data_IF_671542877022
#
_entry.id   IF_671542877022
#
_cell.length_a   1.000
_cell.length_b   1.000
_cell.length_c   1.000
_cell.angle_alpha   90.00
_cell.angle_beta   90.00
_cell.angle_gamma   90.00
#
_symmetry.space_group_name_H-M   'P 1'
#
loop_
_entity.id
_entity.type
_entity.pdbx_description
1 polymer ?
#
# COMPACT_ATOMS: atom_id res chain seq x y z
N UNK A 1 14.50 -19.27 -24.74
CA UNK A 1 15.52 -18.01 -23.90
C UNK A 1 15.05 -18.18 -22.45
N UNK A 2 15.87 -18.26 -21.56
CA UNK A 2 15.53 -18.20 -20.29
C UNK A 2 15.04 -16.89 -19.52
N UNK A 3 13.69 -16.76 -19.58
CA UNK A 3 13.15 -15.54 -18.92
C UNK A 3 13.62 -15.27 -17.25
N UNK A 4 14.99 -15.99 -16.64
CA UNK A 4 15.24 -16.16 -15.10
C UNK A 4 16.68 -15.46 -15.70
N UNK A 5 16.77 -14.21 -14.29
CA UNK A 5 17.35 -13.55 -14.13
C UNK A 5 18.83 -14.53 -12.69
N UNK A 6 19.94 -14.43 -13.13
CA UNK A 6 21.24 -14.80 -12.19
C UNK A 6 20.40 -14.46 -10.76
N UNK A 7 20.66 -13.33 -10.49
CA UNK A 7 19.85 -12.82 -8.96
C UNK A 7 18.65 -11.81 -9.18
N UNK A 8 17.40 -12.57 -8.90
CA UNK A 8 16.21 -11.94 -8.72
C UNK A 8 16.07 -10.56 -7.71
N UNK A 9 16.98 -10.53 -6.68
CA UNK A 9 16.80 -10.37 -5.43
C UNK A 9 17.85 -8.93 -5.79
N UNK A 10 17.07 -7.71 -5.91
CA UNK A 10 18.24 -6.20 -6.78
C UNK A 10 18.14 -5.23 -5.30
N UNK A 11 17.02 -5.28 -4.33
CA UNK A 11 16.85 -4.25 -3.75
C UNK A 11 16.79 -4.63 -2.38
N UNK A 12 17.11 -3.92 -1.28
CA UNK A 12 17.10 -4.14 0.21
C UNK A 12 15.22 -4.04 0.13
N UNK A 13 14.86 -4.50 1.29
CA UNK A 13 13.64 -5.04 2.06
C UNK A 13 13.40 -3.86 2.68
N UNK A 14 14.13 -3.10 3.33
CA UNK A 14 14.20 -2.10 4.50
C UNK A 14 14.06 -0.61 3.41
N UNK A 15 14.32 -0.68 2.34
CA UNK A 15 14.93 0.85 1.77
C UNK A 15 13.74 1.02 0.57
N UNK A 16 13.45 1.91 0.41
CA UNK A 16 12.45 2.19 -1.15
C UNK A 16 13.32 2.04 -1.97
N UNK A 17 12.63 0.78 -3.16
CA UNK A 17 13.24 0.20 -4.11
C UNK A 17 13.96 1.26 -5.07
N UNK A 18 14.87 1.30 -5.35
CA UNK A 18 15.74 1.94 -6.24
C UNK A 18 16.04 1.46 -7.64
N UNK A 19 15.96 0.50 -7.97
CA UNK A 19 15.64 -0.46 -9.41
C UNK A 19 14.71 -1.73 -9.51
N UNK A 20 14.73 -2.08 -10.72
CA UNK A 20 13.68 -3.21 -11.11
C UNK A 20 14.33 -4.15 -12.50
N UNK A 21 13.92 -5.02 -12.55
CA UNK A 21 14.15 -5.84 -13.69
C UNK A 21 12.78 -5.26 -14.67
N UNK A 22 12.95 -5.08 -15.85
CA UNK A 22 12.41 -4.60 -16.98
C UNK A 22 12.36 -5.54 -18.46
N UNK A 23 11.75 -5.96 -18.59
CA UNK A 23 11.33 -7.25 -19.63
C UNK A 23 11.27 -6.08 -20.99
N UNK A 24 12.02 -5.86 -21.87
CA UNK A 24 12.50 -5.61 -23.25
C UNK A 24 12.72 -6.40 -24.41
N UNK A 25 11.63 -6.72 -25.40
CA UNK A 25 11.80 -7.80 -25.73
C UNK A 25 12.27 -9.22 -25.54
N UNK A 26 11.74 -9.65 -24.40
CA UNK A 26 11.94 -10.72 -23.83
C UNK A 26 13.51 -11.16 -23.00
N UNK A 27 14.23 -9.74 -23.10
CA UNK A 27 15.44 -9.70 -22.25
C UNK A 27 15.00 -8.99 -20.72
N UNK A 28 15.86 -9.50 -19.62
CA UNK A 28 16.02 -8.16 -18.82
C UNK A 28 16.63 -7.87 -18.57
N UNK A 29 16.44 -6.00 -18.14
CA UNK A 29 17.24 -5.20 -18.22
C UNK A 29 16.91 -4.83 -17.05
N UNK A 30 18.32 -3.84 -16.56
CA UNK A 30 18.30 -3.49 -14.80
C UNK A 30 17.73 -2.10 -15.39
N UNK A 31 16.34 -1.35 -14.71
CA UNK A 31 16.53 -0.03 -14.70
C UNK A 31 16.23 0.59 -13.19
N UNK A 32 16.90 1.68 -13.36
CA UNK A 32 17.11 2.43 -12.10
C UNK A 32 15.64 3.21 -11.89
N UNK A 33 15.05 3.42 -10.33
CA UNK A 33 13.95 4.07 -10.09
C UNK A 33 13.02 3.01 -9.47
N UNK A 34 12.21 3.42 -8.88
CA UNK A 34 10.71 2.25 -8.66
C UNK A 34 9.91 2.27 -9.63
N UNK A 35 9.97 0.56 -9.67
CA UNK A 35 8.97 0.02 -10.28
C UNK A 35 7.64 0.49 -10.54
N UNK A 36 7.09 1.37 -11.58
CA UNK A 36 5.67 2.01 -11.89
C UNK A 36 4.30 0.64 -11.24
N UNK A 37 3.44 1.21 -10.49
CA UNK A 37 2.51 0.57 -10.19
C UNK A 37 1.84 -0.09 -11.99
N UNK A 38 1.36 -1.17 -12.34
CA UNK A 38 0.55 -1.50 -13.37
C UNK A 38 -0.09 -2.93 -13.78
N UNK A 39 -0.32 -3.10 -14.20
CA UNK A 39 -0.82 -5.01 -14.95
C UNK A 39 -0.53 -4.85 -16.31
N UNK A 40 -0.21 -6.14 -16.96
CA UNK A 40 0.06 -6.34 -18.33
C UNK A 40 -1.57 -7.06 -18.99
N UNK A 41 -1.72 -6.59 -19.41
CA UNK A 41 -3.15 -6.90 -20.38
C UNK A 41 -2.28 -7.67 -21.96
N UNK A 42 -2.99 -9.20 -21.95
CA UNK A 42 -2.74 -9.59 -23.30
C UNK A 42 -4.25 -9.56 -23.89
N UNK A 43 -3.95 -9.17 -25.19
CA UNK A 43 -4.78 -8.40 -26.59
C UNK A 43 -5.79 -9.65 -26.49
N UNK A 44 -7.00 -9.87 -26.25
CA UNK A 44 -7.83 -11.26 -26.51
C UNK A 44 -8.25 -11.52 -28.14
N UNK A 45 -7.75 -10.47 -29.02
CA UNK A 45 -7.75 -10.36 -30.59
C UNK A 45 -7.40 -10.78 -31.64
N UNK A 46 -7.48 -11.74 -32.18
CA UNK A 46 -7.61 -12.41 -33.45
C UNK A 46 -5.90 -12.57 -33.92
N UNK A 47 -5.47 -14.14 -33.88
CA UNK A 47 -4.88 -15.15 -35.02
C UNK A 47 -3.94 -16.06 -33.85
N UNK A 48 -4.50 -17.08 -33.60
CA UNK A 48 -3.30 -18.17 -33.03
C UNK A 48 -1.50 -17.91 -33.25
N UNK A 49 -0.56 -17.21 -33.63
CA UNK A 49 0.58 -17.09 -34.24
C UNK A 49 1.05 -16.40 -33.69
N UNK A 50 0.70 -14.58 -33.15
CA UNK A 50 1.01 -14.12 -33.00
C UNK A 50 1.31 -13.02 -31.81
N UNK A 51 -0.19 -13.70 -31.07
CA UNK A 51 -0.39 -12.84 -29.90
C UNK A 51 0.15 -13.46 -28.60
N UNK A 52 1.73 -13.97 -28.66
CA UNK A 52 2.50 -14.63 -27.81
C UNK A 52 3.77 -13.16 -27.24
N UNK A 53 3.35 -12.18 -27.77
CA UNK A 53 4.71 -11.15 -27.87
C UNK A 53 4.42 -9.66 -27.53
N UNK A 54 3.02 -9.33 -26.93
CA UNK A 54 2.62 -8.19 -26.96
C UNK A 54 1.66 -7.81 -25.38
N UNK A 55 2.16 -7.65 -24.24
CA UNK A 55 1.99 -8.24 -23.22
C UNK A 55 1.80 -6.32 -22.99
N UNK A 56 0.93 -5.61 -23.20
CA UNK A 56 0.93 -3.80 -23.03
C UNK A 56 0.67 -3.65 -21.78
N UNK A 57 1.99 -2.74 -20.76
CA UNK A 57 1.83 -2.47 -20.05
C UNK A 57 0.95 -1.42 -19.30
N UNK A 58 0.09 -1.51 -18.59
CA UNK A 58 -1.10 -0.23 -18.18
C UNK A 58 -0.92 0.42 -17.04
N UNK A 59 -0.41 0.99 -17.19
CA UNK A 59 -0.23 1.86 -15.38
C UNK A 59 -1.74 2.29 -14.81
N UNK A 60 -1.10 2.24 -13.10
CA UNK A 60 -2.21 2.56 -12.44
C UNK A 60 -1.96 4.11 -11.91
N UNK A 61 -2.33 4.80 -12.84
CA UNK A 61 -1.83 6.15 -12.25
C UNK A 61 -2.31 7.08 -11.06
N UNK A 62 -3.39 6.50 -10.65
CA UNK A 62 -3.58 6.81 -8.87
C UNK A 62 -2.95 6.57 -8.28
N UNK A 63 -2.80 5.26 -8.37
CA UNK A 63 -1.25 4.57 -7.23
C UNK A 63 0.10 5.25 -7.02
N UNK A 64 0.36 5.66 -8.97
CA UNK A 64 1.77 5.92 -8.87
C UNK A 64 1.47 7.75 -8.28
N UNK A 65 0.92 8.21 -8.17
CA UNK A 65 0.34 9.67 -8.10
C UNK A 65 0.45 9.86 -6.31
N UNK A 66 -0.47 9.02 -5.67
CA UNK A 66 -0.12 8.58 -4.16
C UNK A 66 1.00 8.59 -3.97
N UNK A 67 1.77 7.19 -4.43
CA UNK A 67 3.32 6.86 -4.32
C UNK A 67 4.13 8.49 -4.14
N UNK A 68 4.28 8.85 -4.82
CA UNK A 68 4.42 10.52 -4.98
C UNK A 68 4.38 11.66 -4.05
N UNK A 69 3.49 11.70 -3.97
CA UNK A 69 2.65 12.63 -2.98
C UNK A 69 2.99 12.09 -1.36
N UNK A 70 2.78 10.47 -0.99
CA UNK A 70 3.05 9.72 0.48
C UNK A 70 4.70 10.03 0.32
N UNK A 71 5.31 9.95 -0.55
CA UNK A 71 7.08 10.24 -0.51
C UNK A 71 7.11 11.82 -0.36
N UNK A 72 6.58 12.84 -0.83
CA UNK A 72 6.86 14.31 -0.59
C UNK A 72 6.75 14.48 0.91
N UNK A 73 5.33 13.98 1.74
CA UNK A 73 4.56 14.06 2.38
C UNK A 73 5.65 13.67 3.75
N UNK A 74 6.29 12.05 3.33
CA UNK A 74 7.44 11.83 4.38
C UNK A 74 8.57 12.47 4.42
N UNK A 75 8.94 13.24 3.07
CA UNK A 75 10.14 13.91 2.96
C UNK A 75 9.76 14.97 4.23
N UNK A 76 9.03 15.49 3.94
CA UNK A 76 8.34 17.28 4.55
C UNK A 76 8.41 16.52 6.68
N UNK A 77 8.54 15.43 6.71
CA UNK A 77 8.67 15.09 8.45
C UNK A 77 6.73 15.38 8.40
N UNK A 78 6.22 14.73 7.75
CA UNK A 78 3.96 14.28 8.08
C UNK A 78 3.46 15.54 8.22
N UNK A 79 3.29 16.56 7.51
CA UNK A 79 2.53 17.82 7.68
C UNK A 79 1.47 17.77 7.88
N UNK A 80 0.53 18.25 9.12
CA UNK A 80 -0.81 17.96 9.31
C UNK A 80 -1.45 16.34 10.17
N UNK A 81 -0.43 15.47 10.27
CA UNK A 81 -0.72 14.54 11.47
C UNK A 81 -1.26 15.04 12.75
N UNK A 82 -1.80 14.47 13.41
CA UNK A 82 -2.10 14.35 14.79
C UNK A 82 -0.58 13.57 15.68
N UNK A 83 -0.55 14.52 17.05
CA UNK A 83 0.50 14.04 17.52
C UNK A 83 0.81 12.15 17.99
N UNK A 84 -0.54 11.95 18.15
CA UNK A 84 -0.20 10.29 18.28
C UNK A 84 0.14 10.22 17.10
N UNK A 85 -0.24 10.01 16.13
CA UNK A 85 -0.02 9.38 14.64
C UNK A 85 1.66 9.61 14.35
N UNK A 86 2.34 10.67 14.70
CA UNK A 86 3.57 11.45 14.75
C UNK A 86 4.35 10.42 15.76
N UNK A 87 3.92 10.14 17.00
CA UNK A 87 4.63 9.28 17.87
C UNK A 87 4.72 7.82 17.43
N UNK A 88 3.62 7.53 16.48
CA UNK A 88 3.46 6.19 15.72
C UNK A 88 4.23 6.21 14.69
N UNK A 89 4.14 7.47 13.72
CA UNK A 89 5.45 7.10 12.96
C UNK A 89 7.08 7.33 13.35
N UNK A 90 7.31 7.78 14.38
CA UNK A 90 8.32 7.92 14.62
C UNK A 90 9.04 6.85 15.21
N UNK A 91 8.17 5.78 16.18
CA UNK A 91 8.48 4.23 16.63
C UNK A 91 7.95 3.50 14.70
N UNK A 92 7.66 3.44 14.27
CA UNK A 92 8.05 2.72 13.37
C UNK A 92 8.95 3.15 12.28
N UNK A 93 9.36 4.14 12.23
CA UNK A 93 10.64 4.12 11.49
C UNK A 93 12.12 4.22 12.28
N UNK A 94 11.81 4.06 13.46
CA UNK A 94 13.29 4.53 14.55
C UNK A 94 14.13 3.09 13.58
N UNK A 95 15.16 3.46 13.09
CA UNK A 95 16.07 2.59 13.19
C UNK A 95 16.60 1.56 13.53
N UNK A 96 16.49 2.07 15.40
CA UNK A 96 17.14 1.27 16.55
C UNK A 96 15.67 0.23 16.91
N UNK A 97 14.37 0.07 16.30
CA UNK A 97 14.22 -0.79 16.82
C UNK A 97 14.45 -2.13 16.41
N UNK A 98 14.45 -3.09 17.47
CA UNK A 98 14.55 -4.13 17.83
C UNK A 98 14.34 -5.06 16.25
N UNK A 99 12.91 -4.84 16.05
CA UNK A 99 12.36 -5.74 14.98
C UNK A 99 12.15 -4.52 13.80
N UNK A 100 13.40 -3.99 12.47
CA UNK A 100 12.89 -3.27 11.47
C UNK A 100 11.61 -3.52 10.75
N UNK A 101 10.82 -2.47 10.88
CA UNK A 101 9.68 -3.21 9.78
C UNK A 101 10.18 -3.18 8.38
N UNK A 102 9.54 -3.64 7.01
CA UNK A 102 10.03 -3.75 5.95
C UNK A 102 9.53 -1.76 5.42
N UNK A 103 10.12 -2.04 4.08
CA UNK A 103 9.68 -0.47 3.21
C UNK A 103 8.35 -1.00 3.12
N UNK A 104 7.85 -1.57 2.46
CA UNK A 104 6.41 -2.00 2.10
C UNK A 104 5.10 -1.85 2.98
N UNK A 105 5.73 -2.28 4.44
CA UNK A 105 4.98 -1.95 5.42
C UNK A 105 4.82 -0.99 6.46
N UNK A 106 5.52 -0.05 5.94
CA UNK A 106 5.72 1.77 6.57
C UNK A 106 5.17 2.09 5.69
N UNK A 107 5.52 1.78 4.11
CA UNK A 107 4.75 2.53 3.17
C UNK A 107 3.36 2.19 3.15
N UNK A 108 2.76 1.25 3.64
CA UNK A 108 1.08 0.58 3.63
C UNK A 108 0.51 1.78 4.37
N UNK A 109 1.20 1.49 5.85
CA UNK A 109 0.50 2.38 6.94
C UNK A 109 0.80 3.94 6.36
N UNK A 110 1.59 4.48 6.09
CA UNK A 110 1.60 5.64 5.93
C UNK A 110 0.94 6.50 4.86
N UNK A 111 0.91 5.41 3.73
CA UNK A 111 -0.56 5.33 2.62
C UNK A 111 -2.29 5.62 3.16
N UNK A 112 -2.23 4.84 4.06
CA UNK A 112 -4.01 5.20 4.73
C UNK A 112 -3.62 5.91 5.82
N UNK A 113 -2.54 6.09 6.22
CA UNK A 113 -2.95 7.47 7.04
C UNK A 113 -2.58 9.20 6.25
N UNK A 114 -2.07 8.73 5.36
CA UNK A 114 -1.69 10.33 4.26
C UNK A 114 -3.52 10.19 3.73
N UNK A 115 -3.99 9.33 3.56
CA UNK A 115 -5.12 9.41 2.98
C UNK A 115 -6.75 9.97 4.19
N UNK A 116 -6.41 9.48 5.69
CA UNK A 116 -7.17 9.89 6.01
C UNK A 116 -6.62 11.64 6.70
N UNK A 117 -5.27 11.86 7.48
CA UNK A 117 -5.14 12.94 8.09
C UNK A 117 -4.39 13.97 7.16
N UNK A 118 -3.99 13.82 6.03
CA UNK A 118 -3.23 14.50 5.04
C UNK A 118 -4.62 15.69 4.95
N UNK A 119 -3.98 17.13 4.57
CA UNK A 119 -4.58 18.21 4.75
C UNK A 119 -5.81 17.96 3.28
N UNK A 120 -6.60 19.11 2.67
CA UNK A 120 -7.28 18.93 1.49
C UNK A 120 -6.54 19.45 0.49
N UNK A 121 -5.10 20.43 0.91
CA UNK A 121 -4.55 20.86 -0.22
C UNK A 121 -3.72 19.79 -0.40
N UNK A 122 -3.14 19.25 0.52
CA UNK A 122 -1.97 17.68 0.32
C UNK A 122 -2.84 16.68 -0.80
N UNK A 123 -4.39 16.65 -0.73
CA UNK A 123 -5.20 15.78 -1.54
C UNK A 123 -6.19 16.14 -2.70
N UNK A 124 -5.91 17.54 -2.55
CA UNK A 124 -6.58 18.29 -4.04
C UNK A 124 -6.45 18.16 -5.33
N UNK A 125 -5.45 17.64 -6.06
CA UNK A 125 -5.19 17.04 -6.84
C UNK A 125 -5.71 15.95 -7.43
N UNK A 126 -6.19 14.97 -6.19
CA UNK A 126 -6.99 13.92 -6.04
C UNK A 126 -8.13 13.26 -5.75
N UNK A 127 -9.32 13.13 -6.51
CA UNK A 127 -10.70 12.28 -6.13
C UNK A 127 -10.29 11.13 -6.17
N UNK A 128 -10.64 10.23 -5.14
CA UNK A 128 -10.51 9.49 -4.36
C UNK A 128 -11.89 8.97 -4.89
N UNK A 129 -12.04 7.38 -5.66
CA UNK A 129 -13.52 7.06 -6.33
C UNK A 129 -14.00 6.94 -5.24
N UNK A 130 -15.04 6.89 -5.14
CA UNK A 130 -16.32 6.18 -3.53
C UNK A 130 -16.56 5.01 -4.68
N UNK A 131 -17.24 3.91 -3.79
CA UNK A 131 -17.46 2.82 -4.19
C UNK A 131 -19.15 2.79 -3.89
N UNK A 132 -20.10 2.59 -5.19
CA UNK A 132 -21.50 3.19 -5.06
C UNK A 132 -21.97 1.82 -5.03
N UNK A 133 -22.23 1.01 -4.26
CA UNK A 133 -23.53 0.35 -4.09
C UNK A 133 -24.50 -0.20 -4.77
N UNK A 134 -25.46 0.86 -5.35
CA UNK A 134 -26.33 0.55 -5.73
C UNK A 134 -26.23 2.21 -6.67
N UNK A 135 -26.84 2.07 -7.85
CA UNK A 135 -27.27 3.37 -8.75
C UNK A 135 -28.35 4.50 -8.21
N UNK A 136 -28.51 4.12 -7.16
CA UNK A 136 -29.33 5.25 -6.45
C UNK A 136 -28.55 6.44 -5.53
N UNK A 137 -26.69 5.92 -5.55
CA UNK A 137 -26.06 7.36 -4.81
C UNK A 137 -26.08 7.26 -3.30
N UNK A 138 -27.00 6.25 -3.01
CA UNK A 138 -26.97 6.46 -1.00
C UNK A 138 -25.90 5.39 -0.81
N UNK A 139 -25.16 5.63 0.10
CA UNK A 139 -24.17 4.74 0.91
C UNK A 139 -22.88 4.49 0.08
N UNK A 140 -22.76 5.42 -0.68
CA UNK A 140 -21.10 5.30 -1.34
C UNK A 140 -20.07 5.84 -0.42
N UNK A 141 -19.12 4.26 -0.37
CA UNK A 141 -18.21 4.27 0.63
C UNK A 141 -16.88 4.45 0.16
N UNK A 142 -16.03 4.96 0.81
CA UNK A 142 -14.40 5.13 0.44
C UNK A 142 -14.11 4.22 0.65
N UNK A 143 -12.95 2.97 -0.01
CA UNK A 143 -12.66 1.83 0.34
C UNK A 143 -10.98 1.71 0.09
N UNK A 144 -10.60 1.24 1.00
CA UNK A 144 -8.83 0.92 0.77
C UNK A 144 -8.50 0.01 1.21
N UNK A 145 -7.49 -0.44 -0.09
CA UNK A 145 -6.78 -1.93 -0.18
C UNK A 145 -5.26 -0.90 -0.36
N UNK A 146 -4.92 -2.65 0.30
CA UNK A 146 -3.06 -2.53 0.31
C UNK A 146 -2.83 -3.97 -0.75
N UNK A 147 -2.29 -3.33 -1.62
CA UNK A 147 -2.27 -5.10 -2.58
C UNK A 147 -0.63 -5.30 -1.87
N UNK A 148 -0.25 -6.12 -1.34
CA UNK A 148 0.85 -6.97 -0.67
C UNK A 148 1.59 -8.14 -1.16
N UNK A 149 2.69 -8.92 -1.44
CA UNK A 149 3.16 -9.80 -1.48
C UNK A 149 3.02 -11.12 -0.61
N UNK A 150 2.29 -12.31 -0.62
CA UNK A 150 2.68 -13.18 0.17
C UNK A 150 4.37 -12.82 1.13
N UNK A 151 4.32 -13.60 2.45
CA UNK A 151 5.21 -13.05 3.42
C UNK A 151 6.06 -11.80 3.48
N UNK A 152 5.15 -10.56 3.19
CA UNK A 152 5.55 -9.43 3.43
C UNK A 152 5.15 -8.16 4.60
N UNK A 153 4.56 -9.28 5.24
CA UNK A 153 3.64 -8.97 6.90
C UNK A 153 2.72 -8.09 6.76
N UNK A 154 1.54 -8.74 5.69
CA UNK A 154 -0.08 -7.91 5.69
C UNK A 154 -0.16 -7.58 7.18
N UNK A 155 -0.34 -8.92 8.06
CA UNK A 155 -0.71 -8.42 9.28
C UNK A 155 -0.22 -8.24 10.76
N UNK A 156 0.73 -7.45 9.63
CA UNK A 156 1.85 -6.11 10.77
C UNK A 156 1.48 -5.02 10.32
N UNK A 157 0.82 -5.49 9.31
CA UNK A 157 0.28 -3.51 8.57
C UNK A 157 -1.21 -3.57 9.18
N UNK A 158 -2.01 -4.91 9.29
CA UNK A 158 -2.95 -4.69 10.40
C UNK A 158 -3.49 -4.19 11.35
N UNK A 159 -2.09 -4.87 11.99
CA UNK A 159 -1.74 -4.38 13.68
C UNK A 159 -1.70 -2.73 13.70
N UNK A 160 -0.91 -2.28 12.74
CA UNK A 160 -0.44 -1.08 12.98
C UNK A 160 -1.66 -0.24 12.18
N UNK A 161 -2.24 -0.30 11.26
CA UNK A 161 -3.64 0.05 11.60
C UNK A 161 -4.17 0.51 12.34
N UNK A 162 -5.22 -0.82 13.14
CA UNK A 162 -5.55 -0.96 14.23
C UNK A 162 -4.96 -0.12 15.25
N UNK A 163 -3.81 0.07 15.50
CA UNK A 163 -3.15 0.74 17.00
C UNK A 163 -3.29 2.19 15.92
N UNK A 164 -3.22 2.57 15.02
CA UNK A 164 -3.16 3.94 14.48
C UNK A 164 -4.80 5.00 14.80
N UNK A 165 -5.74 3.51 14.65
CA UNK A 165 -7.01 4.16 14.19
C UNK A 165 -7.58 4.09 15.99
N UNK A 166 -7.15 3.36 16.29
CA UNK A 166 -7.69 3.20 18.14
C UNK A 166 -6.88 4.72 18.79
N UNK A 167 -6.02 4.19 18.89
CA UNK A 167 -4.95 5.48 19.69
C UNK A 167 -5.67 7.05 19.35
N UNK A 168 -5.55 6.77 18.11
CA UNK A 168 -6.08 8.33 17.91
C UNK A 168 -7.86 8.48 18.32
N UNK A 169 -9.00 7.60 18.15
CA UNK A 169 -9.90 7.57 18.42
C UNK A 169 -9.89 7.85 20.36
N UNK A 170 -8.68 7.45 20.83
CA UNK A 170 -8.72 7.14 22.35
C UNK A 170 -8.05 8.86 23.05
N UNK A 171 -7.43 8.81 22.25
CA UNK A 171 -6.95 10.56 22.21
C UNK A 171 -7.78 11.54 22.08
N UNK A 172 -8.74 11.49 20.88
CA UNK A 172 -9.24 11.97 20.61
C UNK A 172 -10.94 11.59 20.29
N UNK A 173 -11.90 11.53 21.04
CA UNK A 173 -12.77 10.90 20.74
C UNK A 173 -14.24 10.94 20.05
N UNK A 174 -13.83 12.55 20.00
CA UNK A 174 -15.00 13.24 19.17
C UNK A 174 -14.28 13.31 17.67
N UNK A 175 -13.47 13.07 17.09
CA UNK A 175 -12.77 13.18 15.69
C UNK A 175 -13.42 11.52 15.31
N UNK A 176 -14.16 11.77 14.14
CA UNK A 176 -15.05 10.52 13.00
C UNK A 176 -14.25 9.75 12.34
N UNK A 177 -12.62 10.53 12.06
CA UNK A 177 -11.83 9.79 11.17
C UNK A 177 -11.48 8.79 11.40
N UNK A 178 -11.97 8.40 13.21
CA UNK A 178 -10.80 6.81 13.58
C UNK A 178 -12.26 6.35 13.94
N UNK A 179 -11.65 5.03 14.39
CA UNK A 179 -12.48 3.78 15.08
C UNK A 179 -12.17 3.36 16.13
N UNK A 180 -12.67 3.13 16.82
CA UNK A 180 -12.37 1.85 18.36
C UNK A 180 -12.75 0.84 17.93
N UNK A 181 -13.54 0.66 16.98
CA UNK A 181 -14.38 -0.71 16.82
C UNK A 181 -13.64 -0.97 15.57
N UNK A 182 -13.03 -2.46 15.18
CA UNK A 182 -12.87 -2.83 14.31
C UNK A 182 -13.12 -4.50 13.93
N UNK A 183 -13.72 -4.80 12.98
CA UNK A 183 -14.22 -5.81 12.34
C UNK A 183 -13.08 -6.50 11.29
N UNK A 184 -12.84 -7.54 11.85
CA UNK A 184 -11.49 -8.44 10.67
C UNK A 184 -12.45 -9.85 10.10
N UNK A 185 -12.56 -9.42 9.06
CA UNK A 185 -12.96 -10.81 7.99
C UNK A 185 -12.09 -11.69 7.79
N UNK A 186 -12.19 -13.05 7.61
CA UNK A 186 -11.17 -14.01 6.98
C UNK A 186 -12.36 -15.09 6.59
N UNK A 187 -10.80 -15.77 5.32
CA UNK A 187 -12.10 -16.45 4.62
C UNK A 187 -12.45 -18.35 5.23
N UNK A 188 -11.58 -18.61 6.66
CA UNK A 188 -11.79 -19.22 7.14
C UNK A 188 -11.42 -19.65 8.53
N UNK A 189 -11.86 -20.81 9.35
CA UNK A 189 -10.92 -20.53 10.94
C UNK A 189 -9.90 -20.87 10.75
N UNK A 190 -9.22 -21.20 10.04
CA UNK A 190 -7.48 -21.77 9.76
C UNK A 190 -6.98 -20.37 10.06
N UNK A 191 -7.27 -19.52 9.18
CA UNK A 191 -7.14 -17.93 8.95
C UNK A 191 -7.05 -17.27 10.41
N UNK A 192 -8.55 -17.01 10.73
CA UNK A 192 -9.08 -16.49 12.11
C UNK A 192 -8.16 -16.93 13.42
N UNK A 193 -7.75 -18.17 13.42
CA UNK A 193 -7.15 -18.44 14.28
C UNK A 193 -4.99 -17.60 14.02
N UNK A 194 -5.03 -17.87 13.04
CA UNK A 194 -3.73 -16.94 12.75
C UNK A 194 -3.54 -15.21 13.08
N UNK A 195 -5.11 -15.16 12.85
CA UNK A 195 -5.23 -13.54 13.56
C UNK A 195 -5.18 -13.34 14.54
N UNK A 196 -5.20 -14.14 15.31
CA UNK A 196 -5.84 -13.79 16.97
C UNK A 196 -4.46 -12.91 17.62
N UNK A 197 -3.55 -13.41 16.54
CA UNK A 197 -2.30 -12.34 17.20
C UNK A 197 -2.26 -10.45 16.88
N UNK A 198 -3.80 -10.55 16.63
CA UNK A 198 -3.88 -9.30 16.36
C UNK A 198 -4.74 -8.72 18.13
N UNK A 199 -5.13 -9.59 18.70
CA UNK A 199 -5.50 -9.43 19.94
C UNK A 199 -4.71 -8.68 20.92
N UNK A 200 -4.65 -7.76 21.77
CA UNK A 200 -4.30 -7.74 22.92
C UNK A 200 -4.11 -8.36 23.85
N UNK A 201 -3.32 -8.57 24.49
CA UNK A 201 -3.20 -9.38 26.05
C UNK A 201 -4.01 -8.54 26.66
#
# INVERSE_FOLDING_TARGET
MSLAVDNPIINSPFEEPSQYWDYKEGQPIRTSGRRPAGYYLRPRTRGAQLSMFEEEFVPLELVNSIREKVKSWRERNYPGVTPITRQLLNHWNNPERERKLFFCQREAAETLIWLIEASPAERQSMMIPKDEFNHSGKGALTRFACKMATGSGKTVVMGMAIAWQILNKLANPQDRRYSDAVLLVCPNLTIRERLQVLLPE
#
